data_IF_819738936224
#
_entry.id   IF_819738936224
#
_cell.length_a   1.000
_cell.length_b   1.000
_cell.length_c   1.000
_cell.angle_alpha   90.00
_cell.angle_beta   90.00
_cell.angle_gamma   90.00
#
_symmetry.space_group_name_H-M   'P 1'
#
loop_
_entity.id
_entity.type
_entity.pdbx_description
1 polymer ?
#
# COMPACT_ATOMS: atom_id res chain seq x y z
N UNK A 1 -22.63 1.82 10.49
CA UNK A 1 -21.90 0.66 11.29
C UNK A 1 -21.17 1.62 11.77
N UNK A 2 -21.05 1.65 13.19
CA UNK A 2 -19.59 1.90 14.08
C UNK A 2 -18.42 0.79 13.47
N UNK A 3 -17.11 1.67 13.86
CA UNK A 3 -16.39 0.47 13.57
C UNK A 3 -16.09 0.23 15.65
N UNK A 4 -15.47 -0.96 15.75
CA UNK A 4 -14.96 -1.47 16.84
C UNK A 4 -14.14 -0.83 17.37
N UNK A 5 -14.02 -0.26 18.66
CA UNK A 5 -12.26 0.35 19.34
C UNK A 5 -11.13 -0.33 18.94
N UNK A 6 -11.33 -1.65 18.66
CA UNK A 6 -10.44 -2.65 18.49
C UNK A 6 -10.01 -2.37 17.04
N UNK A 7 -10.71 -1.66 16.15
CA UNK A 7 -10.50 -1.93 14.62
C UNK A 7 -10.03 -0.67 14.53
N UNK A 8 -10.61 0.23 15.26
CA UNK A 8 -10.19 1.94 14.98
C UNK A 8 -8.77 2.20 15.63
N UNK A 9 -8.37 1.15 16.24
CA UNK A 9 -6.58 1.71 16.72
C UNK A 9 -5.89 0.85 16.00
N UNK A 10 -6.03 -0.26 15.58
CA UNK A 10 -5.26 -1.09 14.46
C UNK A 10 -5.63 -0.21 13.42
N UNK A 11 -6.65 0.25 13.04
CA UNK A 11 -6.40 0.97 11.60
C UNK A 11 -5.52 1.89 11.96
N UNK A 12 -5.43 2.90 12.97
CA UNK A 12 -4.95 3.97 12.84
C UNK A 12 -3.41 3.88 12.92
N UNK A 13 -3.16 2.50 14.02
CA UNK A 13 -1.44 1.88 14.19
C UNK A 13 -1.32 2.27 13.03
N UNK A 14 -1.74 1.04 11.95
CA UNK A 14 -0.99 0.72 10.70
C UNK A 14 -0.87 1.86 9.60
N UNK A 15 -1.93 2.92 9.99
CA UNK A 15 -1.99 4.45 9.07
C UNK A 15 -0.75 5.67 9.81
N UNK A 16 -0.70 5.54 10.91
CA UNK A 16 0.76 5.95 11.37
C UNK A 16 1.76 5.83 10.95
N UNK A 17 2.12 4.74 10.88
CA UNK A 17 3.06 3.35 10.19
C UNK A 17 3.57 4.23 8.82
N UNK A 18 2.35 4.02 8.36
CA UNK A 18 2.85 4.56 6.73
C UNK A 18 3.03 6.39 7.03
N UNK A 19 2.42 7.00 7.43
CA UNK A 19 3.18 8.36 7.53
C UNK A 19 4.29 8.69 8.48
N UNK A 20 4.94 7.85 9.40
CA UNK A 20 6.04 7.86 10.33
C UNK A 20 7.14 7.79 9.11
N UNK A 21 6.93 6.90 8.41
CA UNK A 21 8.09 5.81 7.56
C UNK A 21 8.30 6.64 6.16
N UNK A 22 9.94 7.05 6.10
CA UNK A 22 10.28 7.54 5.61
C UNK A 22 10.23 7.41 3.86
N UNK A 23 10.46 7.93 2.31
CA UNK A 23 10.44 7.72 1.36
C UNK A 23 11.45 6.80 1.11
N UNK A 24 11.18 5.47 0.72
CA UNK A 24 11.99 4.21 0.93
C UNK A 24 11.07 2.67 0.54
N UNK A 25 11.76 1.40 0.54
CA UNK A 25 11.00 0.16 -0.06
C UNK A 25 10.21 0.14 1.41
N UNK A 26 10.67 0.69 2.33
CA UNK A 26 9.84 0.27 3.88
C UNK A 26 8.57 0.66 3.48
N UNK A 27 8.96 2.25 2.91
CA UNK A 27 7.09 2.79 2.76
C UNK A 27 6.13 2.34 2.28
N UNK A 28 6.64 1.38 0.95
CA UNK A 28 5.60 0.08 0.42
C UNK A 28 5.32 -1.12 0.91
N UNK A 29 6.45 -1.29 1.74
CA UNK A 29 5.86 -2.13 2.93
C UNK A 29 4.58 -1.75 4.06
N UNK A 30 5.03 -0.48 4.00
CA UNK A 30 3.81 0.36 5.13
C UNK A 30 2.66 0.29 4.84
N UNK A 31 2.73 0.34 3.37
CA UNK A 31 1.21 0.79 2.28
C UNK A 31 -0.01 -0.76 2.40
N UNK A 32 1.53 -1.88 2.00
CA UNK A 32 1.21 -3.30 1.69
C UNK A 32 0.49 -3.80 2.72
N UNK A 33 1.21 -3.28 4.08
CA UNK A 33 0.49 -4.00 5.77
C UNK A 33 -0.98 -3.00 6.12
N UNK A 34 -0.99 -1.38 5.62
CA UNK A 34 -2.49 -0.78 5.49
C UNK A 34 -3.25 -1.30 4.97
N UNK A 35 -2.88 -1.64 3.87
CA UNK A 35 -3.80 -1.99 2.40
C UNK A 35 -4.37 -3.39 2.93
N UNK A 36 -3.40 -4.46 2.76
CA UNK A 36 -3.69 -5.75 3.73
C UNK A 36 -4.79 -5.87 4.67
N UNK A 37 -4.91 -4.93 5.99
CA UNK A 37 -5.59 -5.07 6.90
C UNK A 37 -6.74 -4.56 6.81
N UNK A 38 -6.95 -3.25 5.66
CA UNK A 38 -8.27 -3.54 5.39
C UNK A 38 -9.33 -4.01 4.11
N UNK A 39 -7.99 -5.05 3.72
CA UNK A 39 -8.81 -6.20 2.57
C UNK A 39 -9.41 -7.49 3.54
N UNK A 40 -8.23 -7.85 5.02
CA UNK A 40 -8.60 -9.10 5.73
C UNK A 40 -9.74 -8.47 6.56
N UNK A 41 -10.09 -7.50 6.67
CA UNK A 41 -11.38 -6.36 7.79
C UNK A 41 -12.58 -6.74 6.45
N UNK A 42 -13.83 -6.39 8.26
CA UNK A 42 -14.64 -6.13 7.08
C UNK A 42 -14.81 -4.28 6.72
N UNK A 43 -14.16 -3.77 6.63
CA UNK A 43 -13.57 -2.57 6.60
C UNK A 43 -13.04 -2.61 4.67
N UNK A 44 -13.11 -3.56 3.94
CA UNK A 44 -12.98 -3.63 2.13
C UNK A 44 -14.40 -3.37 1.78
N UNK A 45 -15.26 -3.62 2.73
CA UNK A 45 -16.53 -2.97 1.93
C UNK A 45 -16.98 -2.13 1.91
N UNK A 46 -16.15 -1.00 2.62
CA UNK A 46 -16.04 0.57 2.54
C UNK A 46 -15.56 1.38 1.96
N UNK A 47 -14.59 0.78 1.09
CA UNK A 47 -13.37 1.28 0.28
C UNK A 47 -13.90 1.06 -1.30
N UNK A 48 -13.87 2.78 -1.57
CA UNK A 48 -14.16 2.60 -3.04
C UNK A 48 -13.13 1.76 -3.64
N UNK A 49 -13.94 1.80 -5.24
CA UNK A 49 -13.04 1.24 -6.51
C UNK A 49 -11.70 2.20 -6.79
N UNK A 50 -11.73 3.40 -6.68
CA UNK A 50 -10.88 4.12 -7.25
C UNK A 50 -9.47 4.12 -6.89
N UNK A 51 -9.21 3.50 -5.56
CA UNK A 51 -8.24 2.70 -4.61
C UNK A 51 -7.28 2.34 -5.28
N UNK A 52 -7.87 1.36 -7.01
CA UNK A 52 -6.93 0.82 -7.15
C UNK A 52 -5.36 0.61 -7.55
N UNK A 53 -4.70 1.96 -7.43
CA UNK A 53 -3.21 1.59 -7.24
C UNK A 53 -2.72 1.39 -5.81
N UNK A 54 -3.12 1.92 -4.92
CA UNK A 54 -2.83 1.16 -3.67
C UNK A 54 -2.69 -0.55 -4.16
N UNK A 55 -3.83 -0.92 -4.27
CA UNK A 55 -4.00 -2.25 -4.54
C UNK A 55 -2.33 -2.75 -5.22
N UNK A 56 -2.11 -1.92 -6.41
CA UNK A 56 -1.24 -2.30 -7.49
C UNK A 56 -0.13 -2.77 -6.44
N UNK A 57 0.57 -1.84 -5.64
CA UNK A 57 1.46 -1.98 -5.01
C UNK A 57 1.38 -3.02 -3.90
N UNK A 58 0.42 -3.45 -3.15
CA UNK A 58 0.46 -4.28 -2.71
C UNK A 58 0.37 -5.87 -3.24
N UNK A 59 -0.07 -6.15 -4.29
CA UNK A 59 -0.08 -6.85 -5.06
C UNK A 59 1.47 -6.98 -5.23
N UNK A 60 1.84 -5.75 -6.24
CA UNK A 60 3.62 -6.11 -6.63
C UNK A 60 4.30 -6.21 -5.30
N UNK A 61 4.29 -5.94 -3.74
CA UNK A 61 4.87 -6.07 -2.83
C UNK A 61 5.13 -7.87 -2.54
N UNK A 62 3.84 -8.21 -2.82
CA UNK A 62 3.10 -9.74 -2.18
C UNK A 62 3.81 -10.50 -3.30
N UNK A 63 3.88 -10.21 -4.39
CA UNK A 63 4.64 -10.87 -5.88
C UNK A 63 6.03 -10.36 -5.55
N UNK A 64 6.78 -9.71 -5.01
CA UNK A 64 8.28 -9.61 -5.11
C UNK A 64 8.64 -10.38 -3.75
N UNK A 65 8.10 -10.53 -3.03
CA UNK A 65 8.38 -11.73 -1.77
C UNK A 65 8.16 -13.16 -2.25
N UNK A 66 7.24 -13.64 -3.24
CA UNK A 66 6.90 -14.91 -3.84
C UNK A 66 7.65 -15.14 -4.67
N UNK A 67 8.81 -16.17 -4.86
CA UNK A 67 9.48 -16.70 -5.67
C UNK A 67 8.33 -17.01 -7.08
N UNK A 68 7.54 -16.46 -7.30
CA UNK A 68 6.75 -16.37 -8.55
C UNK A 68 7.59 -17.39 -9.65
N UNK A 69 6.90 -18.78 -10.10
CA UNK A 69 7.51 -19.72 -11.02
C UNK A 69 6.50 -18.99 -12.35
N UNK A 70 5.46 -18.87 -12.48
CA UNK A 70 4.50 -18.27 -13.90
C UNK A 70 4.85 -16.91 -14.61
N UNK A 71 4.13 -17.08 -15.54
CA UNK A 71 4.19 -15.60 -16.25
C UNK A 71 3.23 -15.04 -15.69
N UNK A 72 3.67 -13.79 -15.43
CA UNK A 72 2.68 -12.65 -14.76
C UNK A 72 2.26 -12.06 -15.31
N UNK A 73 2.60 -11.46 -16.34
CA UNK A 73 1.80 -10.79 -17.50
C UNK A 73 2.95 -9.28 -17.48
N UNK A 74 3.28 -8.56 -18.84
CA UNK A 74 4.30 -7.45 -18.69
C UNK A 74 4.19 -6.64 -17.53
N UNK A 75 2.65 -6.07 -17.13
CA UNK A 75 2.56 -4.91 -15.89
C UNK A 75 3.11 -5.69 -14.33
N UNK A 76 3.17 -6.50 -14.36
CA UNK A 76 3.11 -7.12 -12.96
C UNK A 76 4.65 -7.79 -13.44
N UNK A 77 5.41 -8.15 -14.30
CA UNK A 77 6.91 -8.37 -13.80
C UNK A 77 7.50 -7.05 -13.78
N UNK A 78 7.38 -5.70 -14.72
CA UNK A 78 7.59 -3.96 -14.33
C UNK A 78 7.43 -3.60 -12.97
N UNK A 79 6.45 -4.60 -12.45
CA UNK A 79 5.94 -3.65 -11.08
C UNK A 79 6.98 -4.34 -10.06
N UNK A 80 7.43 -5.58 -10.14
CA UNK A 80 8.43 -6.26 -9.61
C UNK A 80 9.70 -5.92 -9.43
N UNK A 81 10.07 -5.29 -11.04
CA UNK A 81 11.29 -5.44 -11.03
C UNK A 81 11.63 -4.06 -10.64
N UNK A 82 10.77 -3.27 -10.88
CA UNK A 82 10.68 -1.46 -9.95
C UNK A 82 10.92 -2.00 -8.47
N UNK A 83 10.05 -2.73 -7.66
CA UNK A 83 10.02 -2.89 -6.25
C UNK A 83 11.32 -3.09 -6.45
N UNK A 84 12.04 -4.24 -6.77
CA UNK A 84 13.35 -5.34 -6.72
C UNK A 84 14.11 -4.04 -6.08
N UNK A 85 14.46 -3.37 -7.77
CA UNK A 85 15.20 -1.56 -7.23
C UNK A 85 15.33 -0.94 -6.55
N UNK A 86 13.67 -0.87 -6.17
CA UNK A 86 14.11 -0.26 -4.72
C UNK A 86 14.47 -0.75 -3.69
N UNK A 87 14.57 -2.12 -3.23
CA UNK A 87 14.69 -2.67 -2.48
C UNK A 87 16.43 -2.69 -2.52
N UNK A 88 16.98 -2.93 -3.19
CA UNK A 88 18.66 -2.72 -3.76
C UNK A 88 19.08 -1.62 -3.51
N UNK A 89 18.49 -0.29 -3.68
CA UNK A 89 18.77 0.98 -3.64
C UNK A 89 19.15 1.68 -4.78
N UNK A 90 19.01 0.77 -5.79
CA UNK A 90 19.46 1.12 -7.67
C UNK A 90 18.12 2.16 -7.79
N UNK A 91 18.52 3.37 -7.02
CA UNK A 91 17.02 4.55 -8.00
C UNK A 91 17.42 5.00 -9.45
N UNK A 92 16.39 4.95 -9.92
CA UNK A 92 16.39 5.60 -11.41
C UNK A 92 15.66 6.66 -11.29
N UNK A 93 15.73 7.61 -11.56
CA UNK A 93 14.91 9.06 -11.82
C UNK A 93 13.47 8.48 -12.23
N UNK A 94 13.77 7.52 -13.77
CA UNK A 94 12.65 7.16 -14.30
C UNK A 94 11.74 6.31 -13.17
N UNK A 95 11.77 5.62 -12.14
CA UNK A 95 11.15 5.06 -11.42
C UNK A 95 9.76 5.39 -10.97
N UNK A 96 8.30 5.28 -11.65
CA UNK A 96 7.11 6.03 -11.74
C UNK A 96 7.06 5.51 -10.00
N UNK A 97 6.90 4.56 -8.99
CA UNK A 97 6.19 3.72 -8.39
C UNK A 97 6.94 4.84 -6.73
N UNK A 98 8.53 5.11 -7.04
CA UNK A 98 9.05 5.90 -6.20
C UNK A 98 8.67 7.40 -6.41
N UNK A 99 8.81 8.03 -7.62
CA UNK A 99 7.76 9.37 -7.44
C UNK A 99 6.34 9.46 -7.54
N UNK A 100 5.54 8.52 -7.09
CA UNK A 100 4.53 8.35 -6.79
C UNK A 100 4.32 8.46 -4.93
N UNK A 101 5.24 7.99 -4.44
CA UNK A 101 5.32 8.22 -2.87
C UNK A 101 4.05 8.88 -2.37
N UNK A 102 4.51 10.39 -2.92
CA UNK A 102 3.70 11.05 -1.78
C UNK A 102 1.87 11.07 -2.65
N UNK A 103 1.61 10.65 -3.70
CA UNK A 103 0.21 10.27 -4.31
C UNK A 103 -0.23 8.95 -3.50
N UNK A 104 0.78 8.12 -2.79
CA UNK A 104 0.22 7.01 -2.23
C UNK A 104 0.24 7.79 -0.42
N UNK A 105 0.73 8.40 -0.22
CA UNK A 105 0.89 8.85 1.23
C UNK A 105 -0.71 9.87 1.06
N UNK A 106 -0.87 10.08 0.15
CA UNK A 106 -2.42 11.41 0.21
C UNK A 106 -3.49 9.74 -0.08
N UNK A 107 -3.67 9.29 -0.87
CA UNK A 107 -4.29 8.17 -0.95
C UNK A 107 -4.66 7.53 0.57
N UNK A 108 -3.91 6.95 1.27
CA UNK A 108 -4.03 6.55 3.10
C UNK A 108 -4.35 7.34 3.26
N UNK A 109 -4.18 8.78 3.45
CA UNK A 109 -4.85 9.96 4.60
C UNK A 109 -6.33 9.82 4.10
N UNK A 110 -6.76 10.16 2.72
CA UNK A 110 -8.50 10.10 2.23
C UNK A 110 -9.17 8.15 2.82
N UNK A 111 -8.23 7.51 2.48
CA UNK A 111 -9.01 6.27 2.97
C UNK A 111 -9.11 6.12 4.78
N UNK A 112 -8.04 6.72 5.32
CA UNK A 112 -8.28 6.66 6.66
C UNK A 112 -9.39 7.27 7.43
N UNK A 113 -9.26 8.44 7.13
CA UNK A 113 -10.47 9.46 6.91
C UNK A 113 -11.51 8.89 6.83
N UNK A 114 -11.98 8.34 5.50
CA UNK A 114 -13.46 7.60 5.24
C UNK A 114 -13.86 6.58 5.65
N UNK A 115 -13.11 5.76 6.65
CA UNK A 115 -12.91 4.45 7.29
C UNK A 115 -13.02 4.78 8.68
N UNK A 116 -12.58 5.55 9.10
CA UNK A 116 -12.79 6.54 10.41
C UNK A 116 -13.21 7.69 10.37
N UNK A 117 -14.23 8.05 10.40
CA UNK A 117 -15.28 9.47 10.52
C UNK A 117 -14.66 9.60 11.71
N UNK A 118 -13.63 10.40 12.35
CA UNK A 118 -14.03 11.30 13.84
C UNK A 118 -14.02 12.57 13.64
N UNK A 119 -14.90 13.22 13.05
CA UNK A 119 -15.16 14.63 12.86
C UNK A 119 -16.31 14.86 12.21
#
# INVERSE_FOLDING_TARGET
>A
MKLSETMKLELDRRFQKVLATPASFDFLVAIHDFVQYIELSSLSKRLPIQYAHLKQIYQGVKDSGAKSKGDLGHARYMVIHDLNRIQNNEFSQNNLFWRKQEFFRKLAIEIHEKLNPSF
#
